data_IF_702853701791
#
_entry.id   IF_702853701791
#
_cell.length_a   1.000
_cell.length_b   1.000
_cell.length_c   1.000
_cell.angle_alpha   90.00
_cell.angle_beta   90.00
_cell.angle_gamma   90.00
#
_symmetry.space_group_name_H-M   'P 1'
#
loop_
_entity.id
_entity.type
_entity.pdbx_description
1 polymer ?
#
# COMPACT_ATOMS: atom_id res chain seq x y z
N UNK A 1 -7.71 7.39 -6.72
CA UNK A 1 -6.87 5.95 -5.53
C UNK A 1 -7.53 4.71 -6.40
N UNK A 2 -8.29 4.60 -6.96
CA UNK A 2 -8.28 2.91 -7.69
C UNK A 2 -7.56 2.78 -8.73
N UNK A 3 -6.68 3.71 -9.63
CA UNK A 3 -5.80 3.70 -10.56
C UNK A 3 -4.70 3.44 -10.07
N UNK A 4 -3.84 3.86 -9.25
CA UNK A 4 -2.84 4.04 -8.20
C UNK A 4 -2.64 2.12 -7.30
N UNK A 5 -3.64 1.61 -7.03
CA UNK A 5 -3.70 0.60 -6.46
C UNK A 5 -3.75 -0.72 -7.41
N UNK A 6 -4.58 -0.11 -9.00
CA UNK A 6 -3.76 -1.11 -10.15
C UNK A 6 -2.47 -1.40 -10.91
N UNK A 7 -2.14 -0.06 -10.88
CA UNK A 7 -0.67 0.11 -11.04
C UNK A 7 0.73 -0.35 -10.35
N UNK A 8 0.11 0.03 -8.76
CA UNK A 8 0.96 -0.98 -8.16
C UNK A 8 0.45 -2.26 -7.72
N UNK A 9 -0.40 -2.97 -8.20
CA UNK A 9 -0.53 -4.47 -8.09
C UNK A 9 0.17 -4.85 -9.26
N UNK A 10 0.76 -4.27 -10.38
CA UNK A 10 1.55 -4.65 -11.61
C UNK A 10 0.39 -5.80 -12.73
N UNK A 11 -0.89 -5.51 -12.49
CA UNK A 11 -2.12 -5.70 -12.90
C UNK A 11 -2.56 -5.55 -13.99
N UNK A 12 -1.63 -4.47 -14.68
CA UNK A 12 -2.06 -3.20 -15.45
C UNK A 12 -1.51 -3.39 -16.89
N UNK A 13 -2.62 -2.67 -17.77
CA UNK A 13 -1.84 -2.44 -19.09
C UNK A 13 -1.74 -1.07 -19.60
N UNK A 14 -0.05 -0.29 -19.77
CA UNK A 14 -0.25 1.17 -19.69
C UNK A 14 -1.28 1.70 -20.65
N UNK A 15 -1.21 1.25 -21.63
CA UNK A 15 -1.76 1.56 -22.96
C UNK A 15 -3.24 1.54 -23.14
N UNK A 16 -3.94 0.47 -21.98
CA UNK A 16 -5.42 0.79 -21.86
C UNK A 16 -5.70 1.91 -20.51
N UNK A 17 -4.90 1.99 -19.87
CA UNK A 17 -5.08 3.03 -18.80
C UNK A 17 -4.59 4.31 -19.64
N UNK A 18 -3.46 4.17 -20.64
CA UNK A 18 -3.29 5.91 -21.59
C UNK A 18 -4.69 6.23 -21.96
N UNK A 19 -5.67 4.86 -23.15
CA UNK A 19 -6.94 5.54 -23.48
C UNK A 19 -7.83 5.74 -22.85
N UNK A 20 -7.88 5.53 -21.39
CA UNK A 20 -8.53 5.47 -20.62
C UNK A 20 -8.72 7.15 -20.53
N UNK A 21 -7.49 7.56 -19.90
CA UNK A 21 -7.27 8.88 -19.12
C UNK A 21 -7.23 10.01 -20.35
N UNK A 22 -6.93 9.86 -22.08
CA UNK A 22 -6.95 10.41 -22.73
C UNK A 22 -8.77 10.75 -23.30
N UNK A 23 -9.62 10.00 -22.75
CA UNK A 23 -11.08 9.63 -22.93
C UNK A 23 -11.72 11.07 -21.50
N UNK A 24 -11.44 10.47 -20.25
CA UNK A 24 -11.36 11.35 -19.26
C UNK A 24 -10.67 12.44 -19.24
N UNK A 25 -10.02 13.17 -19.61
CA UNK A 25 -9.03 14.57 -19.95
C UNK A 25 -10.49 15.95 -20.29
N UNK A 26 -10.97 15.11 -21.15
CA UNK A 26 -12.57 16.68 -21.54
C UNK A 26 -13.59 15.95 -20.54
N UNK A 27 -13.81 15.29 -19.26
CA UNK A 27 -14.63 14.79 -18.91
C UNK A 27 -14.41 15.07 -17.07
N UNK A 28 -13.34 15.31 -16.86
CA UNK A 28 -13.06 15.38 -15.39
C UNK A 28 -11.97 16.34 -14.73
N UNK A 29 -12.05 16.97 -14.25
CA UNK A 29 -11.53 18.24 -13.83
C UNK A 29 -9.95 17.98 -14.07
N UNK A 30 -9.11 18.74 -14.17
CA UNK A 30 -7.97 19.48 -14.85
C UNK A 30 -6.97 18.48 -14.06
N UNK A 31 -6.82 18.51 -12.62
CA UNK A 31 -5.50 18.46 -11.76
C UNK A 31 -5.70 17.23 -11.71
N UNK A 32 -7.15 16.63 -11.25
CA UNK A 32 -6.87 14.87 -11.11
C UNK A 32 -6.67 13.76 -12.40
N UNK A 33 -6.59 14.88 -13.88
CA UNK A 33 -6.12 13.99 -14.75
C UNK A 33 -4.97 14.13 -14.98
N UNK A 34 -4.43 15.54 -14.47
CA UNK A 34 -3.17 15.40 -14.56
C UNK A 34 -2.09 14.55 -13.23
N UNK A 35 -2.86 14.56 -12.39
CA UNK A 35 -2.15 13.45 -11.36
C UNK A 35 -2.49 12.42 -11.85
N UNK A 36 -3.40 11.73 -12.31
CA UNK A 36 -3.60 10.49 -12.67
C UNK A 36 -2.16 10.23 -14.05
N UNK A 37 -2.02 11.06 -14.52
CA UNK A 37 -1.72 11.11 -15.80
C UNK A 37 0.11 10.91 -15.00
N UNK A 38 0.33 11.62 -13.94
CA UNK A 38 2.01 11.49 -13.80
C UNK A 38 2.04 10.16 -12.69
N UNK A 39 1.14 9.76 -12.60
CA UNK A 39 0.87 8.14 -12.06
C UNK A 39 1.38 7.31 -12.73
N UNK A 40 0.79 7.34 -13.81
CA UNK A 40 1.41 7.08 -14.91
C UNK A 40 2.54 6.66 -15.75
N UNK A 41 2.77 8.04 -15.73
CA UNK A 41 4.26 8.04 -16.16
C UNK A 41 5.65 7.80 -15.22
N UNK A 42 5.39 7.81 -13.64
CA UNK A 42 5.98 7.81 -12.70
C UNK A 42 6.19 5.71 -12.73
N UNK A 43 5.03 5.42 -12.92
CA UNK A 43 5.14 3.97 -13.22
C UNK A 43 6.13 3.60 -14.39
N UNK A 44 6.53 4.03 -15.98
CA UNK A 44 7.00 3.59 -16.31
C UNK A 44 8.02 4.31 -16.56
N UNK A 45 8.67 5.08 -16.03
CA UNK A 45 9.99 5.77 -15.51
C UNK A 45 10.51 4.64 -14.65
N UNK A 46 9.93 3.92 -13.70
CA UNK A 46 10.65 3.92 -12.74
C UNK A 46 10.82 1.98 -13.30
N UNK A 47 9.85 1.45 -13.90
CA UNK A 47 9.79 0.29 -14.27
C UNK A 47 10.74 -0.17 -15.22
N UNK A 48 12.11 1.04 -15.44
CA UNK A 48 13.26 0.86 -16.21
C UNK A 48 14.36 1.14 -15.22
N UNK A 49 14.32 1.11 -14.13
CA UNK A 49 15.04 0.95 -12.67
C UNK A 49 14.87 0.36 -11.63
N UNK A 50 15.22 -0.93 -11.87
CA UNK A 50 15.65 -2.08 -11.17
C UNK A 50 16.57 -1.46 -10.14
N UNK A 51 16.46 -1.84 -8.61
CA UNK A 51 16.92 -1.70 -7.44
C UNK A 51 18.54 -2.30 -8.17
N UNK A 52 18.93 -3.81 -8.90
CA UNK A 52 19.78 -3.87 -9.58
C UNK A 52 20.63 -3.14 -10.47
N UNK A 53 19.51 -2.65 -11.23
CA UNK A 53 20.54 -1.54 -12.12
C UNK A 53 20.93 0.04 -11.15
N UNK A 54 20.40 0.01 -10.36
CA UNK A 54 21.61 1.29 -9.28
C UNK A 54 22.65 0.27 -8.76
N UNK A 55 22.42 -1.38 -8.45
CA UNK A 55 23.86 -2.04 -7.62
C UNK A 55 24.75 -2.19 -9.23
N UNK A 56 24.34 -1.91 -10.13
CA UNK A 56 25.22 -1.87 -11.25
C UNK A 56 26.59 -0.98 -11.73
N UNK A 57 26.39 0.02 -10.85
CA UNK A 57 27.04 1.08 -10.61
C UNK A 57 28.18 0.89 -9.61
N UNK A 58 28.14 -0.08 -8.74
CA UNK A 58 28.93 -0.41 -7.50
C UNK A 58 29.43 -1.62 -7.75
N UNK A 59 30.56 -2.29 -7.95
CA UNK A 59 31.46 -3.42 -7.25
C UNK A 59 31.32 -4.10 -6.71
N UNK A 60 30.88 -5.60 -6.64
CA UNK A 60 30.74 -6.97 -5.58
C UNK A 60 30.94 -6.13 -4.08
N UNK A 61 29.91 -5.83 -3.45
CA UNK A 61 29.82 -5.68 -1.76
C UNK A 61 28.74 -6.82 -1.66
N UNK A 62 29.79 -8.21 -1.00
CA UNK A 62 28.90 -9.26 -0.32
C UNK A 62 27.79 -8.70 0.51
N UNK A 63 26.37 -8.19 -0.26
CA UNK A 63 25.08 -8.52 -0.24
C UNK A 63 24.98 -10.04 0.01
N UNK A 64 25.11 -10.65 0.83
CA UNK A 64 24.57 -12.32 0.74
C UNK A 64 23.33 -11.91 0.81
N UNK A 65 22.80 -11.10 -0.20
CA UNK A 65 21.46 -10.47 0.31
C UNK A 65 20.18 -11.67 -0.36
N UNK A 66 19.59 -12.30 0.93
CA UNK A 66 18.39 -13.30 0.87
C UNK A 66 17.40 -12.89 0.41
N UNK A 67 17.05 -11.27 0.53
CA UNK A 67 16.14 -11.17 0.22
C UNK A 67 16.47 -10.01 -0.75
N UNK A 68 15.48 -10.44 -2.25
CA UNK A 68 15.15 -9.83 -3.43
C UNK A 68 14.31 -8.14 -3.17
N UNK A 69 15.05 -6.97 -3.04
CA UNK A 69 14.01 -5.66 -2.92
C UNK A 69 13.76 -5.26 -4.38
N UNK A 70 12.47 -4.97 -4.52
CA UNK A 70 11.98 -3.98 -5.97
C UNK A 70 11.45 -3.09 -5.16
N UNK A 71 11.76 -1.71 -5.50
CA UNK A 71 10.83 -0.56 -4.85
C UNK A 71 10.18 0.29 -5.98
N UNK A 72 9.04 0.66 -6.20
CA UNK A 72 8.22 1.44 -6.51
C UNK A 72 8.35 2.96 -6.02
N UNK A 73 9.17 4.29 -6.64
CA UNK A 73 8.93 5.43 -6.38
C UNK A 73 7.72 5.94 -6.53
N UNK A 74 6.96 6.92 -6.10
CA UNK A 74 6.32 7.79 -6.39
C UNK A 74 6.08 9.49 -5.70
N UNK A 75 5.77 10.51 -6.52
CA UNK A 75 5.67 11.68 -6.06
C UNK A 75 4.22 11.67 -5.65
N UNK A 76 4.88 12.00 -3.90
CA UNK A 76 3.30 12.34 -3.12
C UNK A 76 2.50 13.05 -3.32
N UNK A 77 2.77 14.23 -3.87
CA UNK A 77 1.77 15.03 -4.53
C UNK A 77 0.79 14.47 -5.52
N UNK A 78 1.28 13.65 -6.29
CA UNK A 78 0.35 12.99 -7.63
C UNK A 78 -0.34 11.44 -6.72
N UNK A 79 -0.04 10.88 -5.69
CA UNK A 79 -0.54 9.50 -5.43
C UNK A 79 -1.26 10.12 -4.55
N UNK A 80 -2.31 9.11 -3.84
CA UNK A 80 -3.37 8.65 -3.38
C UNK A 80 -2.65 8.81 -1.91
N UNK A 81 -2.61 9.56 -0.81
CA UNK A 81 -2.16 8.79 0.44
C UNK A 81 -2.92 7.77 1.26
N UNK A 82 -2.22 6.52 2.08
CA UNK A 82 -2.37 5.79 2.46
C UNK A 82 -2.46 5.90 3.88
N UNK A 83 -2.91 5.09 4.34
CA UNK A 83 -3.03 4.54 5.90
C UNK A 83 -1.98 3.81 6.26
N UNK A 84 -0.41 4.44 6.49
CA UNK A 84 0.90 3.65 6.94
C UNK A 84 0.77 3.11 8.43
N UNK A 85 0.46 1.94 8.71
CA UNK A 85 0.48 1.52 9.86
C UNK A 85 2.20 1.66 10.89
N UNK A 86 1.87 1.96 12.04
CA UNK A 86 3.47 1.81 12.55
C UNK A 86 3.77 0.53 12.99
N UNK A 87 4.27 -0.39 11.89
CA UNK A 87 4.73 -1.40 11.97
C UNK A 87 6.30 -1.91 12.09
N UNK A 88 6.29 -2.62 13.16
CA UNK A 88 8.05 -2.96 13.43
C UNK A 88 7.87 -4.11 12.63
N UNK A 89 9.21 -3.89 11.28
CA UNK A 89 9.76 -4.46 11.14
C UNK A 89 11.04 -5.54 11.25
N UNK A 90 11.19 -6.81 10.23
CA UNK A 90 12.30 -7.44 10.56
C UNK A 90 14.02 -6.93 10.62
N UNK A 91 14.69 -6.95 10.79
CA UNK A 91 15.70 -6.26 10.93
C UNK A 91 16.20 -6.36 9.70
N UNK A 92 16.54 -7.35 8.92
CA UNK A 92 16.88 -7.58 7.44
C UNK A 92 16.30 -6.65 6.34
N UNK A 93 14.62 -7.03 6.49
CA UNK A 93 14.30 -5.55 5.89
C UNK A 93 14.46 -4.47 6.26
N UNK A 94 14.88 -3.82 7.49
CA UNK A 94 15.14 -2.69 7.59
C UNK A 94 16.42 -1.73 7.18
N UNK A 95 17.39 -3.07 7.11
CA UNK A 95 18.62 -2.74 6.15
C UNK A 95 18.12 -2.68 5.06
N UNK A 96 17.76 -3.34 4.31
CA UNK A 96 17.60 -3.10 2.95
C UNK A 96 16.80 -2.01 2.44
N UNK A 97 15.91 -1.12 3.23
CA UNK A 97 15.57 -0.13 3.22
C UNK A 97 15.65 1.26 3.32
N UNK A 98 17.26 0.92 4.88
CA UNK A 98 18.03 2.27 5.10
C UNK A 98 19.37 2.03 3.67
N UNK A 99 19.64 0.96 3.34
CA UNK A 99 20.37 1.15 1.88
C UNK A 99 20.01 1.60 0.72
N UNK A 100 18.47 0.98 0.68
CA UNK A 100 18.14 1.91 -1.02
C UNK A 100 17.74 3.30 -0.32
N UNK A 101 17.30 4.15 1.06
CA UNK A 101 17.31 5.60 1.53
C UNK A 101 18.69 5.84 1.01
N UNK A 102 19.95 5.93 1.80
CA UNK A 102 21.24 5.43 1.63
C UNK A 102 21.75 6.24 -0.45
N UNK A 103 21.17 4.80 -1.01
CA UNK A 103 21.46 5.07 -2.49
C UNK A 103 20.48 6.47 -2.83
N UNK A 104 19.25 6.40 -2.78
CA UNK A 104 18.56 7.15 -3.02
C UNK A 104 18.50 9.03 -3.12
N UNK A 105 19.34 8.98 -1.45
CA UNK A 105 19.48 10.53 -1.11
C UNK A 105 20.90 10.68 -2.13
N UNK A 106 21.94 9.78 -2.36
CA UNK A 106 23.02 10.01 -3.08
C UNK A 106 22.72 11.15 -4.63
N UNK A 107 21.26 9.98 -5.39
CA UNK A 107 20.86 10.98 -6.58
C UNK A 107 19.99 12.38 -6.53
N UNK A 108 19.31 12.22 -5.15
CA UNK A 108 18.32 12.97 -5.08
C UNK A 108 18.27 13.67 -3.97
N UNK A 109 17.85 14.97 -3.55
CA UNK A 109 17.98 15.92 -2.30
C UNK A 109 16.62 15.67 -1.64
N UNK A 110 15.89 14.11 -2.31
CA UNK A 110 14.69 13.93 -2.13
C UNK A 110 14.54 13.49 -0.60
N UNK A 111 13.23 13.46 0.45
CA UNK A 111 13.38 12.87 1.41
C UNK A 111 12.43 11.32 0.74
N UNK A 112 12.17 10.36 1.59
CA UNK A 112 11.45 9.22 1.24
C UNK A 112 10.34 9.08 2.23
N UNK A 113 9.37 8.59 2.07
CA UNK A 113 8.35 8.11 3.00
C UNK A 113 7.95 6.91 2.37
N UNK A 114 8.06 5.63 3.43
CA UNK A 114 7.25 4.37 2.90
C UNK A 114 6.26 3.98 2.78
N UNK A 115 5.42 3.61 1.98
CA UNK A 115 4.29 3.02 1.81
C UNK A 115 4.07 1.80 2.08
N UNK A 116 3.99 1.00 3.73
CA UNK A 116 4.19 -0.49 3.44
C UNK A 116 2.26 -0.89 3.42
N UNK A 117 1.84 -0.21 3.70
CA UNK A 117 0.26 -0.86 3.53
C UNK A 117 -0.33 -1.66 2.34
N UNK A 118 0.80 -1.25 0.96
CA UNK A 118 0.33 -1.87 -0.28
C UNK A 118 1.68 -2.74 -0.73
N UNK A 119 2.53 -3.18 -0.04
CA UNK A 119 4.01 -3.68 -0.17
C UNK A 119 3.58 -5.65 -0.14
N UNK A 120 4.14 -5.75 -1.26
CA UNK A 120 3.95 -7.38 -1.41
C UNK A 120 5.70 -8.30 -1.34
N UNK A 121 5.21 -9.07 -0.38
CA UNK A 121 6.38 -10.16 -0.15
C UNK A 121 5.99 -11.24 -0.68
N UNK A 122 7.21 -12.20 -0.89
CA UNK A 122 7.21 -13.47 -1.58
C UNK A 122 7.72 -14.32 -0.25
N UNK A 123 7.40 -15.09 0.43
CA UNK A 123 8.17 -15.59 1.57
C UNK A 123 8.28 -16.88 1.09
N UNK A 124 9.73 -17.44 1.61
CA UNK A 124 9.76 -19.59 1.32
C UNK A 124 9.45 -19.44 2.61
N UNK A 125 8.44 -20.83 2.06
CA UNK A 125 8.38 -21.90 3.90
C UNK A 125 8.44 -23.25 3.70
N UNK A 126 9.20 -23.78 4.50
CA UNK A 126 9.66 -25.09 4.72
C UNK A 126 10.49 -25.57 3.22
N UNK A 127 11.50 -24.44 2.88
CA UNK A 127 11.99 -24.52 1.62
C UNK A 127 11.20 -25.02 0.51
N UNK A 128 10.05 -25.37 0.12
CA UNK A 128 9.54 -25.72 -0.40
C UNK A 128 8.14 -25.07 -0.99
N UNK A 129 7.52 -24.21 -0.55
CA UNK A 129 6.19 -22.89 -0.78
C UNK A 129 6.15 -21.92 -0.58
N UNK A 130 6.70 -21.39 -1.59
CA UNK A 130 6.35 -20.40 -2.13
C UNK A 130 5.35 -19.53 -1.56
N UNK A 131 4.65 -18.39 -0.83
CA UNK A 131 3.55 -17.44 -0.26
C UNK A 131 3.74 -16.24 -0.80
N UNK A 132 2.93 -15.66 -1.44
CA UNK A 132 2.95 -13.93 -2.23
C UNK A 132 1.68 -13.49 -0.77
N UNK A 133 2.50 -12.69 -0.17
CA UNK A 133 1.85 -12.18 0.95
C UNK A 133 1.99 -10.62 1.25
N UNK A 134 1.01 -9.98 2.21
CA UNK A 134 0.95 -8.82 2.60
C UNK A 134 2.27 -8.41 3.52
N UNK A 135 2.94 -7.10 3.08
CA UNK A 135 4.24 -6.68 4.12
C UNK A 135 3.77 -6.89 5.38
N UNK A 136 2.96 -6.87 6.05
CA UNK A 136 2.11 -6.70 7.43
C UNK A 136 2.01 -8.38 7.41
N UNK A 137 1.12 -9.17 6.98
CA UNK A 137 1.19 -11.25 6.76
C UNK A 137 3.07 -11.44 6.85
N UNK A 138 3.59 -11.03 6.40
CA UNK A 138 5.05 -11.38 6.23
C UNK A 138 5.65 -11.27 7.46
N UNK A 139 5.66 -9.65 8.14
CA UNK A 139 6.41 -9.70 9.21
C UNK A 139 5.51 -10.28 10.57
N UNK A 140 4.63 -10.71 10.35
CA UNK A 140 4.16 -11.80 11.05
C UNK A 140 4.16 -12.83 11.19
N UNK A 141 4.51 -13.91 9.95
CA UNK A 141 5.27 -15.36 9.74
C UNK A 141 6.99 -15.03 10.26
N UNK A 142 7.10 -13.60 9.87
CA UNK A 142 9.02 -13.50 10.40
C UNK A 142 9.23 -13.88 11.98
N UNK A 143 8.29 -13.27 12.57
CA UNK A 143 8.16 -13.70 13.96
C UNK A 143 8.18 -14.89 14.98
N UNK A 144 7.82 -15.82 13.61
CA UNK A 144 7.79 -17.51 13.84
C UNK A 144 9.73 -17.49 13.96
N UNK A 145 10.62 -17.40 12.70
CA UNK A 145 11.75 -17.79 12.81
C UNK A 145 12.38 -17.98 14.16
N UNK A 146 12.52 -16.80 14.78
CA UNK A 146 13.01 -16.71 16.47
C UNK A 146 12.03 -17.74 17.88
N UNK A 147 11.02 -17.93 17.42
CA UNK A 147 10.05 -18.29 18.45
C UNK A 147 8.61 -19.55 17.68
N UNK A 148 9.24 -20.18 18.18
CA UNK A 148 7.78 -21.76 17.68
C UNK A 148 6.40 -20.98 17.95
N UNK A 149 6.29 -20.88 19.24
CA UNK A 149 4.92 -20.65 20.22
C UNK A 149 4.70 -18.98 20.26
N UNK A 150 3.88 -18.36 19.73
CA UNK A 150 3.52 -16.70 20.37
C UNK A 150 2.40 -16.61 20.61
N UNK A 151 1.71 -15.88 21.85
CA UNK A 151 0.83 -15.65 22.13
C UNK A 151 -0.06 -14.01 21.09
N UNK A 152 -1.56 -14.04 21.30
CA UNK A 152 -1.64 -13.34 20.16
C UNK A 152 -1.39 -12.13 20.97
N UNK A 153 -1.29 -11.74 22.28
CA UNK A 153 -0.87 -10.38 22.81
C UNK A 153 1.03 -9.87 22.71
N UNK A 154 1.75 -11.06 22.52
CA UNK A 154 2.70 -11.44 22.06
C UNK A 154 3.15 -10.79 20.60
N UNK A 155 2.14 -10.99 19.89
CA UNK A 155 1.78 -10.67 18.33
C UNK A 155 2.06 -9.42 18.40
N UNK A 156 0.74 -8.81 19.28
CA UNK A 156 0.02 -7.63 19.28
C UNK A 156 1.59 -6.44 19.44
N UNK A 157 1.98 -6.77 20.54
CA UNK A 157 3.38 -6.15 21.09
C UNK A 157 4.54 -5.96 20.03
N UNK A 158 4.94 -7.11 19.64
CA UNK A 158 6.74 -7.32 18.53
C UNK A 158 5.82 -6.82 17.04
N UNK A 159 4.35 -6.61 16.98
CA UNK A 159 4.37 -5.93 15.35
C UNK A 159 3.92 -4.52 15.50
N UNK A 160 3.85 -4.46 17.17
CA UNK A 160 3.03 -2.95 17.44
C UNK A 160 2.12 -2.58 16.28
N UNK A 161 0.74 -3.43 16.03
CA UNK A 161 -0.23 -3.29 15.52
C UNK A 161 -1.48 -3.43 16.61
N UNK A 162 -2.55 -2.47 16.17
CA UNK A 162 -3.74 -2.75 17.44
C UNK A 162 -4.31 -4.21 16.92
N UNK A 163 -5.07 -4.48 17.93
CA UNK A 163 -6.03 -6.10 17.66
C UNK A 163 -6.92 -5.62 16.41
N UNK A 164 -7.17 -5.08 16.15
CA UNK A 164 -8.22 -4.86 14.75
C UNK A 164 -7.36 -5.38 13.92
N UNK A 165 -6.22 -5.08 13.78
CA UNK A 165 -5.76 -5.32 12.77
C UNK A 165 -5.20 -6.83 12.54
N UNK A 166 -4.65 -7.30 13.40
CA UNK A 166 -3.75 -8.59 14.14
C UNK A 166 -5.12 -9.78 13.62
N UNK A 167 -5.75 -9.91 14.08
CA UNK A 167 -6.92 -10.51 14.13
C UNK A 167 -7.05 -11.04 12.70
N UNK A 168 -7.51 -10.74 11.78
CA UNK A 168 -7.82 -10.89 10.22
C UNK A 168 -6.19 -11.40 9.54
N UNK A 169 -5.09 -10.91 9.98
CA UNK A 169 -3.88 -11.24 9.68
C UNK A 169 -3.78 -13.19 10.26
N UNK A 170 -3.81 -12.48 11.53
CA UNK A 170 -3.81 -14.36 12.44
C UNK A 170 -5.17 -15.51 11.61
N UNK A 171 -6.40 -14.77 11.42
CA UNK A 171 -7.30 -15.40 10.65
C UNK A 171 -6.91 -16.38 9.15
N UNK A 172 -6.04 -15.53 8.91
CA UNK A 172 -5.29 -15.85 7.09
C UNK A 172 -4.52 -16.76 7.04
N UNK A 173 -4.05 -16.90 8.18
CA UNK A 173 -2.94 -18.12 8.55
C UNK A 173 -3.19 -19.58 9.28
N UNK A 174 -4.45 -19.17 10.08
CA UNK A 174 -5.25 -20.48 11.23
C UNK A 174 -6.15 -20.81 10.86
N UNK A 175 -7.23 -19.96 10.64
CA UNK A 175 -8.33 -20.54 10.29
C UNK A 175 -9.05 -20.37 8.87
N UNK A 176 -8.11 -20.24 7.69
CA UNK A 176 -8.07 -20.40 6.24
C UNK A 176 -7.96 -21.61 5.87
N UNK A 177 -7.91 -21.73 4.66
CA UNK A 177 -8.12 -23.18 4.09
C UNK A 177 -6.05 -23.44 4.26
N UNK A 178 -5.85 -22.48 4.41
CA UNK A 178 -3.70 -22.77 4.92
C UNK A 178 -3.81 -22.26 6.13
N UNK A 179 -3.72 -23.95 6.74
CA UNK A 179 -3.02 -24.03 7.99
C UNK A 179 -1.85 -23.63 8.39
N UNK A 180 -1.31 -22.91 8.07
CA UNK A 180 0.45 -22.56 8.28
C UNK A 180 0.81 -22.15 9.87
N UNK A 181 -0.43 -21.45 10.44
CA UNK A 181 -0.03 -21.52 12.07
C UNK A 181 -1.65 -22.43 12.42
N UNK A 182 -1.20 -23.14 13.26
CA UNK A 182 -2.24 -23.84 14.12
C UNK A 182 -2.30 -23.28 15.67
N UNK A 183 -3.74 -22.91 15.63
CA UNK A 183 -4.21 -22.36 16.92
C UNK A 183 -4.97 -22.63 18.04
N UNK A 184 -4.30 -22.61 19.31
CA UNK A 184 -4.60 -23.25 20.49
C UNK A 184 -5.82 -22.20 21.37
N UNK A 185 -6.65 -22.75 21.37
CA UNK A 185 -7.69 -23.58 20.84
C UNK A 185 -7.92 -23.49 19.60
N UNK A 186 -8.60 -24.77 19.08
CA UNK A 186 -8.71 -24.89 17.82
C UNK A 186 -9.78 -24.60 17.51
N UNK A 187 -10.35 -22.95 16.88
CA UNK A 187 -11.84 -22.44 16.79
C UNK A 187 -11.64 -21.83 15.48
N UNK A 188 -12.87 -21.07 15.24
CA UNK A 188 -12.52 -20.50 13.98
C UNK A 188 -12.74 -19.03 14.42
N UNK A 189 -12.63 -19.03 15.28
CA UNK A 189 -12.63 -17.25 16.19
C UNK A 189 -11.20 -17.32 16.56
N UNK A 190 -10.47 -15.53 16.46
CA UNK A 190 -9.24 -15.52 17.09
C UNK A 190 -9.66 -14.82 18.22
N UNK A 191 -9.04 -15.60 19.28
CA UNK A 191 -9.72 -14.69 20.37
C UNK A 191 -7.82 -13.96 20.92
N UNK A 192 -8.17 -13.06 22.14
CA UNK A 192 -7.29 -12.39 22.77
C UNK A 192 -6.30 -13.40 23.50
N UNK A 193 -6.54 -14.41 24.29
CA UNK A 193 -6.16 -15.35 24.78
C UNK A 193 -5.09 -16.84 24.26
N UNK A 194 -5.96 -16.85 22.81
CA UNK A 194 -5.54 -17.79 21.68
C UNK A 194 -3.28 -18.11 21.94
N UNK A 195 -3.05 -19.11 21.42
CA UNK A 195 -1.71 -19.15 21.19
C UNK A 195 -1.87 -19.76 19.68
N UNK A 196 -0.31 -19.30 18.95
CA UNK A 196 -0.35 -19.37 17.52
C UNK A 196 1.16 -19.99 17.68
N UNK A 197 1.22 -21.69 16.98
CA UNK A 197 2.05 -22.41 16.64
C UNK A 197 2.46 -22.70 15.41
N UNK A 198 3.59 -22.39 14.74
CA UNK A 198 3.92 -22.92 13.50
C UNK A 198 3.98 -24.42 13.04
N UNK A 199 3.71 -24.63 11.83
CA UNK A 199 2.96 -25.72 11.33
C UNK A 199 4.22 -26.26 10.65
N UNK A 200 5.07 -27.13 11.06
CA UNK A 200 6.47 -27.16 10.53
C UNK A 200 5.52 -28.36 9.18
N UNK A 201 4.30 -29.30 9.81
CA UNK A 201 3.90 -30.05 8.77
C UNK A 201 3.21 -29.54 7.55
N UNK A 202 2.97 -28.16 7.40
CA UNK A 202 2.78 -27.58 5.83
C UNK A 202 3.43 -27.98 4.41
N UNK A 203 2.61 -28.28 3.93
CA UNK A 203 2.96 -29.07 2.50
C UNK A 203 2.16 -28.47 1.98
N UNK A 204 2.64 -28.49 0.55
CA UNK A 204 1.32 -27.41 -0.38
C UNK A 204 1.24 -28.33 -2.01
N UNK A 205 0.27 -29.02 -2.21
CA UNK A 205 0.15 -30.14 -3.82
C UNK A 205 0.16 -28.89 -4.93
N UNK A 206 -0.06 -27.87 -4.24
CA UNK A 206 0.10 -26.78 -5.71
C UNK A 206 1.40 -26.50 -6.11
N UNK A 207 1.80 -26.35 -7.27
CA UNK A 207 2.89 -25.65 -7.91
C UNK A 207 2.64 -24.60 -8.18
N UNK A 208 3.68 -24.00 -7.94
CA UNK A 208 3.73 -22.43 -7.97
C UNK A 208 3.46 -21.45 -6.44
N UNK A 209 3.52 -20.35 -6.28
CA UNK A 209 3.37 -19.79 -5.48
C UNK A 209 2.00 -19.10 -4.91
N UNK A 210 1.47 -19.46 -3.86
CA UNK A 210 0.21 -19.61 -3.11
C UNK A 210 -0.38 -18.27 -2.32
N UNK A 211 -1.03 -17.19 -3.20
CA UNK A 211 -1.64 -15.81 -2.78
C UNK A 211 -2.77 -16.50 -1.44
N UNK A 212 -2.47 -15.96 -0.16
CA UNK A 212 -3.34 -15.64 0.82
C UNK A 212 -4.19 -14.67 1.08
N UNK A 213 -5.17 -15.15 0.90
CA UNK A 213 -6.18 -13.97 1.34
C UNK A 213 -6.59 -13.56 2.76
N UNK A 214 -6.34 -11.94 2.68
CA UNK A 214 -6.94 -12.05 3.99
C UNK A 214 -8.33 -11.19 3.74
N UNK A 215 -8.79 -12.55 5.05
CA UNK A 215 -10.04 -12.28 5.32
C UNK A 215 -10.99 -10.97 5.13
N UNK A 216 -12.03 -10.50 4.51
CA UNK A 216 -12.85 -9.15 4.38
C UNK A 216 -12.66 -9.29 6.12
N UNK A 217 -12.34 -8.08 6.19
CA UNK A 217 -12.44 -7.41 7.74
C UNK A 217 -13.72 -6.75 7.09
N UNK A 218 -15.00 -6.92 7.80
CA UNK A 218 -16.07 -5.83 7.65
C UNK A 218 -15.42 -4.53 8.13
N UNK A 219 -14.01 -3.96 7.92
CA UNK A 219 -14.29 -2.68 7.80
C UNK A 219 -15.49 -2.01 7.14
N UNK A 220 -16.18 -1.39 8.30
CA UNK A 220 -17.20 -0.57 7.81
C UNK A 220 -16.97 0.22 6.45
N UNK A 221 -18.09 0.00 5.65
CA UNK A 221 -17.76 1.31 4.63
C UNK A 221 -17.54 2.88 5.62
N UNK A 222 -16.43 2.99 5.50
CA UNK A 222 -15.79 4.01 5.42
C UNK A 222 -14.73 3.77 4.44
N UNK A 223 -15.32 3.36 3.51
CA UNK A 223 -15.80 4.47 2.12
C UNK A 223 -16.23 5.72 2.54
N UNK A 224 -15.25 6.60 2.75
CA UNK A 224 -15.62 7.94 3.63
C UNK A 224 -16.03 8.31 1.74
N UNK A 225 -17.59 7.99 2.20
CA UNK A 225 -18.12 9.69 1.43
C UNK A 225 -18.74 10.60 2.26
N UNK A 226 -17.51 10.61 2.97
CA UNK A 226 -17.29 12.08 3.45
C UNK A 226 -16.96 12.74 2.60
N UNK A 227 -17.85 13.22 1.06
CA UNK A 227 -17.59 14.03 0.54
C UNK A 227 -17.16 15.65 1.40
N UNK A 228 -16.14 15.44 2.13
CA UNK A 228 -15.39 16.76 3.00
C UNK A 228 -14.41 17.30 1.40
N UNK A 229 -15.83 18.29 0.85
CA UNK A 229 -14.99 19.24 -0.09
C UNK A 229 -13.71 19.76 0.73
N UNK A 230 -12.58 19.69 1.04
CA UNK A 230 -11.44 20.27 1.50
C UNK A 230 -11.60 21.86 1.79
N UNK A 231 -11.06 21.81 2.77
CA UNK A 231 -11.88 24.00 2.88
C UNK A 231 -10.93 24.79 1.94
N UNK A 232 -9.58 24.20 1.66
CA UNK A 232 -8.93 24.19 0.12
C UNK A 232 -9.97 24.42 -1.06
N UNK A 233 -9.87 23.87 -1.48
CA UNK A 233 -10.86 23.93 -2.36
C UNK A 233 -12.14 24.72 -2.91
N UNK A 234 -12.68 24.70 -1.97
CA UNK A 234 -13.62 25.98 -1.92
C UNK A 234 -12.65 27.35 -1.45
N UNK A 235 -11.84 27.87 -0.95
CA UNK A 235 -10.74 28.96 -1.16
C UNK A 235 -10.61 29.18 -2.35
N UNK A 236 -9.52 28.29 -3.09
CA UNK A 236 -9.25 27.97 -4.66
C UNK A 236 -10.33 28.50 -5.16
N UNK A 237 -11.88 28.22 -5.48
CA UNK A 237 -12.76 28.33 -6.07
C UNK A 237 -12.96 29.96 -5.59
N UNK A 238 -13.41 30.28 -5.09
CA UNK A 238 -13.62 31.43 -4.18
C UNK A 238 -12.49 32.33 -4.84
N UNK A 239 -11.46 32.13 -5.11
CA UNK A 239 -10.56 33.19 -5.47
C UNK A 239 -9.98 33.03 -6.93
N UNK A 240 -10.03 32.31 -7.57
CA UNK A 240 -10.61 31.82 -8.88
C UNK A 240 -11.62 32.80 -9.66
N UNK A 241 -12.94 33.17 -8.81
CA UNK A 241 -14.19 33.73 -9.63
C UNK A 241 -14.00 34.96 -9.23
N UNK A 242 -13.28 35.76 -7.95
CA UNK A 242 -12.90 36.60 -7.51
C UNK A 242 -12.13 37.39 -8.17
N UNK A 243 -10.92 36.61 -8.96
CA UNK A 243 -10.09 37.25 -9.37
C UNK A 243 -10.42 37.54 -10.97
N UNK A 244 -11.60 36.77 -11.18
CA UNK A 244 -11.71 37.40 -12.79
C UNK A 244 -12.99 38.56 -12.14
N UNK A 245 -13.79 38.58 -11.43
CA UNK A 245 -14.70 39.43 -11.39
C UNK A 245 -14.37 40.26 -10.44
N UNK A 246 -13.76 40.73 -9.31
CA UNK A 246 -12.87 41.85 -8.68
C UNK A 246 -13.93 42.13 -7.72
N UNK A 247 -15.17 42.13 -8.02
CA UNK A 247 -16.45 42.34 -7.15
C UNK A 247 -17.37 41.64 -7.65
N UNK A 248 -18.40 40.71 -6.41
CA UNK A 248 -19.40 40.30 -6.52
C UNK A 248 -20.25 40.18 -5.57
N UNK A 249 -21.35 40.87 -5.52
CA UNK A 249 -22.35 40.19 -4.15
C UNK A 249 -22.10 38.67 -3.23
N UNK A 250 -22.26 38.86 -2.22
CA UNK A 250 -22.11 37.47 -1.44
C UNK A 250 -22.81 36.25 -2.25
N UNK A 251 -24.27 36.54 -2.10
CA UNK A 251 -25.52 36.19 -2.92
C UNK A 251 -25.04 35.17 -4.66
N UNK A 252 -24.69 35.76 -5.10
CA UNK A 252 -23.50 35.66 -6.59
C UNK A 252 -22.64 34.66 -6.22
N UNK A 253 -21.19 35.14 -5.10
CA UNK A 253 -20.27 33.94 -5.14
C UNK A 253 -20.40 33.01 -4.72
N UNK A 254 -21.81 32.76 -3.89
CA UNK A 254 -21.88 31.62 -3.28
C UNK A 254 -22.40 30.53 -4.60
N UNK A 255 -23.64 31.25 -5.41
CA UNK A 255 -24.10 30.34 -6.12
C UNK A 255 -23.20 30.01 -7.60
N UNK A 256 -21.80 30.70 -7.60
CA UNK A 256 -21.07 30.88 -8.72
C UNK A 256 -20.20 29.49 -7.82
N UNK A 257 -19.70 29.56 -6.80
CA UNK A 257 -19.13 28.59 -5.79
C UNK A 257 -19.76 27.18 -6.20
N UNK A 258 -21.06 26.93 -6.03
CA UNK A 258 -21.70 25.92 -5.83
C UNK A 258 -21.67 25.18 -7.48
N UNK A 259 -21.86 26.37 -7.98
CA UNK A 259 -21.92 25.56 -9.57
C UNK A 259 -20.49 24.90 -9.91
N UNK A 260 -19.69 25.68 -9.44
CA UNK A 260 -17.80 24.91 -9.91
C UNK A 260 -17.55 24.03 -9.10
N UNK A 261 -18.03 23.57 -8.21
CA UNK A 261 -18.09 22.79 -6.93
C UNK A 261 -18.88 21.48 -7.13
N UNK A 262 -20.38 21.72 -8.23
CA UNK A 262 -20.70 20.70 -8.28
C UNK A 262 -20.48 20.25 -9.89
N UNK A 263 -19.74 20.45 -10.65
CA UNK A 263 -18.86 20.72 -11.48
C UNK A 263 -17.67 19.31 -11.30
N UNK A 264 -17.19 19.85 -10.21
CA UNK A 264 -15.98 18.99 -9.75
C UNK A 264 -16.65 17.98 -8.55
N UNK A 265 -17.58 17.64 -8.25
CA UNK A 265 -18.56 16.83 -7.62
C UNK A 265 -19.21 15.07 -8.66
N UNK A 266 -19.58 15.88 -9.66
CA UNK A 266 -20.60 15.31 -10.59
C UNK A 266 -19.29 14.64 -11.73
N UNK A 267 -17.97 14.73 -11.46
CA UNK A 267 -16.87 13.66 -11.74
C UNK A 267 -16.05 13.28 -10.72
N UNK A 268 -16.88 13.29 -9.44
CA UNK A 268 -15.90 11.94 -8.47
C UNK A 268 -16.67 10.28 -9.06
#
# INVERSE_FOLDING_TARGET
RKLGLRLLSHRHNLDLERRILSKLRGRVFFEASYAMQAMVDDIETQSLCRFKDFQGGNTHADIDAEVDLTVTVGNSGNWPSYASPNLLMPVEMMKCMAEFEKLYRAHTNMALDWELSLGKCIVVVNDSVELELTTKQACLLALFNSSDALSFSDICSKLNLPADDVVPLLKSFSCGNYKILIKLPATDEVCLTDNFIFNTKFTSDRSGSIKIPLPLVNAKKKMINEDVIDDYIIRAAIMRIMKWHKVLPCDQLVSECAVELRAMLLCK
#
